data_IF_849587563611
#
_entry.id   IF_849587563611
#
_cell.length_a   1.000
_cell.length_b   1.000
_cell.length_c   1.000
_cell.angle_alpha   90.00
_cell.angle_beta   90.00
_cell.angle_gamma   90.00
#
_symmetry.space_group_name_H-M   'P 1'
#
loop_
_entity.id
_entity.type
_entity.pdbx_description
1 polymer ?
#
# COMPACT_ATOMS: atom_id res chain seq x y z
N UNK A 1 -72.72 -50.29 6.38
CA UNK A 1 -71.79 -49.45 7.11
C UNK A 1 -70.06 -50.08 6.51
N UNK A 2 -69.77 -49.62 5.51
CA UNK A 2 -68.39 -50.24 5.37
C UNK A 2 -67.05 -49.93 5.88
N UNK A 3 -66.51 -50.99 6.76
CA UNK A 3 -65.81 -50.96 7.80
C UNK A 3 -64.20 -50.53 7.03
N UNK A 4 -63.63 -49.41 7.69
CA UNK A 4 -62.75 -48.25 7.41
C UNK A 4 -61.53 -50.24 7.34
N UNK A 5 -60.77 -49.90 6.71
CA UNK A 5 -59.27 -50.71 6.98
C UNK A 5 -58.13 -49.91 7.47
N UNK A 6 -58.41 -49.57 8.30
CA UNK A 6 -56.61 -48.55 8.69
C UNK A 6 -55.67 -49.36 8.85
N UNK A 7 -54.73 -48.99 7.51
CA UNK A 7 -53.67 -49.98 7.66
C UNK A 7 -52.42 -49.02 8.46
N UNK A 8 -52.38 -49.70 9.63
CA UNK A 8 -51.27 -49.73 10.40
C UNK A 8 -50.40 -50.61 10.55
N UNK A 9 -49.29 -50.08 9.95
CA UNK A 9 -47.89 -50.58 9.76
C UNK A 9 -47.68 -51.12 11.47
N UNK A 10 -47.59 -52.57 11.09
CA UNK A 10 -47.24 -53.07 12.95
C UNK A 10 -45.48 -52.92 12.49
N UNK A 11 -44.32 -52.61 13.11
CA UNK A 11 -43.07 -52.83 13.05
C UNK A 11 -42.81 -53.89 14.20
N UNK A 12 -42.73 -54.89 13.55
CA UNK A 12 -42.84 -56.87 14.42
C UNK A 12 -40.73 -56.53 14.96
N UNK A 13 -41.15 -56.70 16.35
CA UNK A 13 -39.69 -57.38 16.68
C UNK A 13 -39.57 -58.48 16.75
N UNK A 14 -38.22 -58.75 16.03
CA UNK A 14 -37.63 -59.96 15.56
C UNK A 14 -36.42 -59.72 14.40
N UNK A 15 -35.92 -60.27 14.29
CA UNK A 15 -34.65 -60.30 13.61
C UNK A 15 -35.07 -60.07 12.02
N UNK A 16 -35.39 -58.90 11.63
CA UNK A 16 -35.79 -58.32 10.11
C UNK A 16 -34.67 -59.29 9.26
N UNK A 17 -34.66 -60.32 8.32
CA UNK A 17 -33.49 -60.49 7.48
C UNK A 17 -33.85 -59.31 6.49
N UNK A 18 -33.41 -58.28 6.29
CA UNK A 18 -32.74 -57.63 4.84
C UNK A 18 -33.80 -57.24 3.64
N UNK A 19 -34.74 -57.16 4.17
CA UNK A 19 -35.28 -57.15 2.99
C UNK A 19 -35.82 -56.06 2.56
N UNK A 20 -36.06 -55.74 0.91
CA UNK A 20 -36.98 -54.25 0.51
C UNK A 20 -38.18 -54.32 1.32
N UNK A 21 -38.17 -52.72 1.54
CA UNK A 21 -40.10 -52.36 2.05
C UNK A 21 -40.54 -51.15 1.08
N UNK A 22 -41.52 -52.01 0.49
CA UNK A 22 -42.30 -51.10 -0.12
C UNK A 22 -43.78 -50.78 0.52
N UNK A 23 -43.77 -49.82 0.78
CA UNK A 23 -45.94 -49.22 1.25
C UNK A 23 -45.84 -47.64 -0.02
N UNK A 24 -47.58 -47.62 0.39
CA UNK A 24 -48.17 -46.82 0.01
C UNK A 24 -48.21 -46.31 -1.49
N UNK A 25 -47.97 -47.41 -2.58
CA UNK A 25 -47.76 -47.36 -3.90
C UNK A 25 -46.59 -47.24 -4.18
N UNK A 26 -45.54 -47.30 -3.77
CA UNK A 26 -43.94 -47.35 -3.87
C UNK A 26 -43.43 -48.63 -4.70
N UNK A 27 -42.64 -48.38 -5.43
CA UNK A 27 -42.33 -49.55 -6.39
C UNK A 27 -40.45 -49.54 -5.91
N UNK A 28 -39.74 -50.96 -6.52
CA UNK A 28 -38.24 -51.56 -5.97
C UNK A 28 -38.12 -52.25 -7.03
N UNK A 29 -36.73 -51.59 -7.65
CA UNK A 29 -36.37 -52.27 -9.32
C UNK A 29 -35.09 -52.15 -8.93
N UNK A 30 -34.40 -52.26 -7.64
CA UNK A 30 -33.11 -52.19 -7.33
C UNK A 30 -32.64 -53.98 -7.53
N UNK A 31 -31.60 -54.18 -8.02
CA UNK A 31 -30.65 -55.53 -8.14
C UNK A 31 -30.53 -56.37 -6.79
N UNK A 32 -30.84 -55.89 -5.69
CA UNK A 32 -30.26 -56.64 -4.06
C UNK A 32 -30.76 -55.24 -3.25
N UNK A 33 -31.66 -55.85 -2.41
CA UNK A 33 -31.47 -56.06 -1.14
C UNK A 33 -31.32 -54.56 -0.44
N UNK A 34 -31.84 -54.56 0.90
CA UNK A 34 -32.41 -53.31 1.74
C UNK A 34 -32.78 -51.96 0.79
N UNK A 35 -33.64 -51.70 0.06
CA UNK A 35 -34.03 -50.58 -0.39
C UNK A 35 -35.61 -50.37 0.15
N UNK A 36 -35.78 -49.30 0.14
CA UNK A 36 -36.68 -48.51 1.24
C UNK A 36 -37.44 -47.91 -0.33
N UNK A 37 -39.13 -47.77 -0.49
CA UNK A 37 -40.00 -47.32 -1.53
C UNK A 37 -41.31 -46.71 -0.85
N UNK A 38 -41.52 -45.65 -0.11
CA UNK A 38 -42.84 -45.44 0.63
C UNK A 38 -43.54 -43.92 -0.26
N UNK A 39 -44.44 -44.28 -0.62
CA UNK A 39 -45.66 -43.32 -1.15
C UNK A 39 -45.73 -43.39 -2.47
N UNK A 40 -46.62 -42.49 -3.20
CA UNK A 40 -47.42 -43.21 -4.60
C UNK A 40 -46.35 -42.41 -5.31
N UNK A 41 -46.51 -43.51 -6.09
CA UNK A 41 -44.98 -43.19 -7.58
C UNK A 41 -43.70 -43.25 -6.97
N UNK A 42 -43.34 -43.70 -5.76
CA UNK A 42 -42.21 -42.99 -4.98
C UNK A 42 -41.13 -44.57 -6.05
N UNK A 43 -39.88 -44.53 -6.33
CA UNK A 43 -38.90 -45.55 -7.04
C UNK A 43 -38.13 -45.64 -6.25
N UNK A 44 -37.46 -46.85 -6.09
CA UNK A 44 -35.75 -46.91 -6.00
C UNK A 44 -35.17 -47.82 -6.99
N UNK A 45 -33.72 -47.36 -7.30
CA UNK A 45 -33.68 -48.37 -8.55
C UNK A 45 -31.87 -48.94 -7.95
N UNK A 46 -31.64 -47.75 -7.02
CA UNK A 46 -30.08 -48.40 -6.54
C UNK A 46 -30.21 -49.53 -5.27
N UNK A 47 -29.35 -50.14 -4.62
CA UNK A 47 -29.38 -51.09 -4.00
C UNK A 47 -29.05 -50.46 -2.79
N UNK A 48 -29.96 -50.61 -1.72
CA UNK A 48 -29.94 -50.06 -0.20
C UNK A 48 -30.59 -48.72 -0.12
N UNK A 49 -31.06 -48.09 -1.38
CA UNK A 49 -31.66 -46.53 -1.45
C UNK A 49 -32.96 -46.82 -0.65
N UNK A 50 -33.43 -45.55 -0.44
CA UNK A 50 -34.81 -45.01 0.30
C UNK A 50 -34.85 -43.90 -0.63
N UNK A 51 -36.50 -44.28 -0.90
CA UNK A 51 -37.14 -43.39 -1.57
C UNK A 51 -38.53 -42.88 -0.29
N UNK A 52 -38.29 -41.96 -0.26
CA UNK A 52 -40.06 -41.44 0.65
C UNK A 52 -40.34 -40.21 0.06
N UNK A 53 -42.05 -40.36 -0.07
CA UNK A 53 -42.50 -39.17 -0.45
C UNK A 53 -43.24 -39.67 -1.93
N UNK A 54 -44.22 -38.88 -2.36
CA UNK A 54 -44.65 -38.67 -3.55
C UNK A 54 -43.88 -38.61 -4.50
N UNK A 55 -43.98 -39.53 -5.74
CA UNK A 55 -43.02 -39.46 -6.63
C UNK A 55 -41.57 -39.41 -6.68
N UNK A 56 -41.09 -39.74 -4.87
CA UNK A 56 -39.42 -39.67 -4.91
C UNK A 56 -38.43 -40.93 -5.54
N UNK A 57 -37.45 -40.40 -5.98
CA UNK A 57 -36.13 -41.05 -6.89
C UNK A 57 -35.55 -41.90 -6.52
N UNK A 58 -34.76 -42.92 -6.25
CA UNK A 58 -33.32 -43.00 -5.21
C UNK A 58 -33.12 -43.77 -6.19
N UNK A 59 -32.47 -43.63 -7.70
CA UNK A 59 -31.80 -44.23 -8.07
C UNK A 59 -30.10 -44.62 -8.27
N UNK A 60 -29.15 -44.07 -7.14
CA UNK A 60 -28.09 -44.27 -6.88
C UNK A 60 -27.94 -45.56 -5.61
N UNK A 61 -26.50 -45.95 -5.86
CA UNK A 61 -26.44 -46.89 -4.70
C UNK A 61 -26.08 -46.33 -3.23
N UNK A 62 -26.81 -46.54 -2.21
CA UNK A 62 -27.20 -45.51 -0.61
C UNK A 62 -28.05 -44.51 -1.16
N UNK A 63 -28.56 -44.24 -2.25
CA UNK A 63 -29.20 -42.89 -2.39
C UNK A 63 -30.32 -42.75 -1.75
N UNK A 64 -30.55 -41.44 -1.07
CA UNK A 64 -32.01 -41.57 -0.26
C UNK A 64 -32.48 -40.11 -0.46
N UNK A 65 -33.69 -39.99 -1.05
CA UNK A 65 -34.71 -39.24 -1.55
C UNK A 65 -35.71 -39.36 -0.73
N UNK A 66 -36.11 -38.09 0.03
CA UNK A 66 -37.27 -37.60 0.71
C UNK A 66 -38.64 -37.23 0.74
N UNK A 67 -37.82 -35.96 -0.34
CA UNK A 67 -38.87 -35.20 -0.75
C UNK A 67 -39.91 -35.35 -1.53
N UNK A 68 -41.08 -34.65 -1.84
CA UNK A 68 -41.82 -34.88 -2.85
C UNK A 68 -41.25 -34.84 -4.16
N UNK A 69 -41.32 -35.70 -5.11
CA UNK A 69 -40.75 -35.26 -6.52
C UNK A 69 -39.28 -35.04 -6.62
N UNK A 70 -38.48 -35.71 -5.45
CA UNK A 70 -36.79 -35.23 -5.06
C UNK A 70 -36.21 -37.01 -5.93
N UNK A 71 -35.32 -36.64 -6.61
CA UNK A 71 -34.35 -37.33 -7.21
C UNK A 71 -33.00 -37.28 -6.75
N UNK A 72 -32.78 -38.47 -6.12
CA UNK A 72 -30.93 -38.95 -5.49
C UNK A 72 -30.66 -39.58 -6.61
N UNK A 73 -30.00 -39.33 -7.73
CA UNK A 73 -29.28 -40.07 -8.69
C UNK A 73 -27.82 -40.01 -8.80
N UNK A 74 -27.05 -39.48 -7.93
CA UNK A 74 -25.72 -40.19 -7.77
C UNK A 74 -25.66 -40.86 -6.64
N UNK A 75 -24.61 -42.10 -6.62
CA UNK A 75 -23.95 -42.65 -5.64
C UNK A 75 -24.00 -42.21 -4.02
N UNK A 76 -24.71 -42.71 -3.10
CA UNK A 76 -25.07 -42.00 -1.99
C UNK A 76 -25.27 -40.33 -1.63
N UNK A 77 -25.97 -40.00 -2.72
CA UNK A 77 -26.71 -38.81 -3.23
C UNK A 77 -28.16 -38.37 -2.10
N UNK A 78 -27.99 -37.48 -1.81
CA UNK A 78 -29.22 -37.42 -0.48
C UNK A 78 -30.25 -36.03 -1.33
N UNK A 79 -31.45 -36.45 -1.79
CA UNK A 79 -32.47 -35.13 -2.04
C UNK A 79 -33.70 -35.24 -0.58
N UNK A 80 -33.64 -34.22 -0.07
CA UNK A 80 -34.56 -34.49 0.96
C UNK A 80 -35.06 -33.12 0.44
N UNK A 81 -35.08 -32.08 -0.52
CA UNK A 81 -36.00 -30.86 -1.13
C UNK A 81 -37.26 -31.44 -1.33
N UNK A 82 -38.40 -30.73 -1.88
CA UNK A 82 -39.56 -31.04 -2.57
C UNK A 82 -38.76 -30.70 -3.97
N UNK A 83 -39.06 -31.38 -5.15
CA UNK A 83 -39.01 -31.34 -6.27
C UNK A 83 -37.02 -30.72 -6.54
N UNK A 84 -36.23 -31.37 -5.68
CA UNK A 84 -34.95 -31.52 -5.58
C UNK A 84 -34.14 -32.67 -6.23
N UNK A 85 -32.97 -32.44 -6.71
CA UNK A 85 -31.94 -33.38 -7.47
C UNK A 85 -30.47 -32.93 -7.19
N UNK A 86 -30.13 -34.13 -6.77
CA UNK A 86 -29.01 -34.90 -5.86
C UNK A 86 -28.37 -35.84 -7.36
N UNK A 87 -27.77 -34.88 -8.17
CA UNK A 87 -27.23 -35.61 -9.42
C UNK A 87 -25.66 -36.33 -9.36
N UNK A 88 -25.02 -35.68 -9.06
CA UNK A 88 -23.68 -36.42 -8.06
C UNK A 88 -23.59 -37.10 -7.81
N UNK A 89 -22.35 -38.22 -7.28
CA UNK A 89 -22.05 -38.65 -6.43
C UNK A 89 -21.74 -38.00 -4.88
N UNK A 90 -22.17 -38.80 -4.01
CA UNK A 90 -22.42 -37.90 -2.68
C UNK A 90 -22.36 -36.61 -2.74
N UNK A 91 -23.66 -35.84 -3.74
CA UNK A 91 -24.05 -34.77 -3.51
C UNK A 91 -25.26 -34.76 -2.49
N UNK A 92 -25.81 -33.30 -1.66
CA UNK A 92 -26.89 -32.88 -0.68
C UNK A 92 -27.38 -31.89 -1.82
N UNK A 93 -28.81 -32.30 -1.55
CA UNK A 93 -29.51 -31.35 -2.21
C UNK A 93 -31.07 -31.48 -1.57
N UNK A 94 -30.54 -30.40 -0.59
CA UNK A 94 -31.90 -30.65 0.93
C UNK A 94 -33.14 -29.17 0.76
N UNK A 95 -32.91 -28.54 -0.55
CA UNK A 95 -33.54 -27.07 -0.98
C UNK A 95 -34.79 -27.26 -1.50
N UNK A 96 -36.10 -26.69 -1.53
CA UNK A 96 -36.95 -26.80 -2.43
C UNK A 96 -36.61 -26.39 -4.11
N UNK A 97 -37.07 -27.16 -5.04
CA UNK A 97 -35.86 -26.86 -6.56
C UNK A 97 -34.36 -26.73 -6.16
N UNK A 98 -33.61 -27.30 -5.48
CA UNK A 98 -32.84 -27.13 -5.62
C UNK A 98 -31.71 -28.43 -6.62
N UNK A 99 -30.64 -27.71 -6.80
CA UNK A 99 -29.82 -28.69 -7.86
C UNK A 99 -28.71 -29.47 -7.54
N UNK A 100 -27.69 -30.00 -6.79
CA UNK A 100 -26.50 -30.75 -6.54
C UNK A 100 -25.91 -31.24 -7.59
N UNK A 101 -25.72 -30.56 -8.46
CA UNK A 101 -25.07 -31.51 -10.08
C UNK A 101 -23.91 -32.38 -9.94
N UNK A 102 -22.97 -31.51 -9.14
CA UNK A 102 -21.63 -32.16 -9.05
C UNK A 102 -21.12 -33.31 -8.01
N UNK A 103 -20.02 -34.34 -8.39
CA UNK A 103 -20.12 -34.95 -7.18
C UNK A 103 -19.68 -34.20 -5.88
N UNK A 104 -19.94 -34.50 -4.69
CA UNK A 104 -19.78 -34.12 -3.60
C UNK A 104 -20.84 -32.37 -3.42
N UNK A 105 -21.36 -32.30 -4.29
CA UNK A 105 -21.76 -31.17 -4.31
C UNK A 105 -23.14 -30.73 -3.36
N UNK A 106 -23.10 -29.56 -2.69
CA UNK A 106 -23.70 -29.03 -1.57
C UNK A 106 -24.94 -28.47 -2.04
N UNK A 107 -26.13 -28.78 -2.49
CA UNK A 107 -27.08 -27.26 -2.59
C UNK A 107 -28.50 -27.24 -1.99
N UNK A 108 -28.35 -26.14 -1.01
CA UNK A 108 -28.87 -26.41 0.42
C UNK A 108 -30.02 -25.30 0.42
N UNK A 109 -30.30 -24.27 -0.71
CA UNK A 109 -31.02 -23.15 -0.47
C UNK A 109 -32.11 -23.66 -1.78
N UNK A 110 -33.32 -23.13 -1.08
CA UNK A 110 -34.37 -23.09 -2.33
C UNK A 110 -33.71 -22.26 -3.35
N UNK A 111 -34.30 -23.15 -4.80
CA UNK A 111 -33.68 -22.96 -5.85
C UNK A 111 -32.45 -22.74 -6.23
N UNK A 112 -31.52 -23.16 -5.41
CA UNK A 112 -29.91 -23.10 -5.09
C UNK A 112 -29.69 -24.14 -6.42
N UNK A 113 -28.42 -24.06 -6.64
CA UNK A 113 -27.66 -24.70 -8.01
C UNK A 113 -26.02 -24.75 -7.51
N UNK A 114 -25.59 -25.93 -7.50
CA UNK A 114 -24.42 -26.36 -7.24
C UNK A 114 -23.82 -27.27 -8.43
N UNK A 115 -23.46 -26.43 -9.11
CA UNK A 115 -22.73 -27.40 -10.45
C UNK A 115 -21.58 -27.95 -10.23
N UNK A 116 -20.42 -27.17 -9.70
CA UNK A 116 -19.06 -27.68 -9.83
C UNK A 116 -18.69 -28.98 -8.81
N UNK A 117 -17.94 -30.15 -8.76
CA UNK A 117 -17.32 -30.95 -8.14
C UNK A 117 -17.30 -29.96 -6.67
N UNK A 118 -17.65 -30.50 -5.80
CA UNK A 118 -17.48 -30.12 -4.36
C UNK A 118 -18.09 -28.61 -4.10
N UNK A 119 -18.87 -27.91 -4.76
CA UNK A 119 -19.77 -27.10 -5.08
C UNK A 119 -20.39 -27.06 -3.97
N UNK A 120 -20.66 -25.72 -3.10
CA UNK A 120 -21.83 -25.34 -1.86
C UNK A 120 -22.72 -24.22 -2.59
N UNK A 121 -23.79 -24.68 -2.66
CA UNK A 121 -24.78 -23.38 -3.02
C UNK A 121 -26.07 -23.64 -1.53
N UNK A 122 -25.62 -22.01 -0.59
CA UNK A 122 -27.25 -22.63 0.51
C UNK A 122 -27.51 -21.09 1.02
N UNK A 123 -27.37 -20.13 -0.56
CA UNK A 123 -28.45 -19.45 -0.43
C UNK A 123 -29.54 -19.45 -1.21
N UNK A 124 -30.66 -18.56 -0.97
CA UNK A 124 -31.96 -18.69 -1.93
C UNK A 124 -31.52 -18.67 -3.24
N UNK A 125 -31.35 -19.44 -4.74
CA UNK A 125 -31.31 -18.67 -5.65
C UNK A 125 -29.43 -18.45 -6.02
N UNK A 126 -29.14 -18.88 -4.94
CA UNK A 126 -27.65 -19.09 -5.25
C UNK A 126 -27.01 -20.10 -5.78
N UNK A 127 -25.51 -19.90 -7.16
CA UNK A 127 -25.32 -20.82 -7.93
C UNK A 127 -23.83 -20.99 -8.08
N UNK A 128 -23.01 -21.76 -7.59
CA UNK A 128 -21.97 -22.57 -7.37
C UNK A 128 -21.56 -23.19 -8.57
N UNK A 129 -20.83 -22.35 -9.27
CA UNK A 129 -20.78 -22.95 -10.64
C UNK A 129 -18.92 -23.56 -10.67
N UNK A 130 -18.00 -23.00 -10.34
CA UNK A 130 -16.81 -23.60 -10.55
C UNK A 130 -16.75 -24.84 -9.55
N UNK A 131 -15.52 -25.58 -9.74
CA UNK A 131 -15.20 -26.07 -8.85
C UNK A 131 -14.97 -26.10 -7.23
N UNK A 132 -15.28 -26.51 -6.73
CA UNK A 132 -15.02 -26.16 -4.94
C UNK A 132 -15.41 -24.62 -4.92
N UNK A 133 -16.43 -24.49 -5.92
CA UNK A 133 -17.14 -23.07 -5.46
C UNK A 133 -17.99 -22.86 -4.50
N UNK A 134 -18.08 -21.48 -3.82
CA UNK A 134 -19.06 -21.51 -2.28
C UNK A 134 -19.89 -20.24 -2.61
N UNK A 135 -20.91 -20.43 -2.68
CA UNK A 135 -22.23 -19.38 -2.62
C UNK A 135 -22.95 -19.27 -1.81
N UNK A 136 -22.96 -18.52 -0.58
CA UNK A 136 -24.13 -18.36 1.02
C UNK A 136 -25.22 -17.43 0.65
N UNK A 137 -24.76 -16.40 -0.04
CA UNK A 137 -25.46 -15.29 -0.55
C UNK A 137 -26.85 -15.97 -1.08
N UNK A 138 -28.11 -15.07 -0.74
CA UNK A 138 -28.84 -15.19 -1.80
C UNK A 138 -28.73 -14.40 -2.58
N UNK A 139 -29.15 -15.15 -4.38
CA UNK A 139 -28.90 -14.92 -5.86
C UNK A 139 -27.41 -14.99 -6.20
N UNK A 140 -26.81 -15.42 -4.84
CA UNK A 140 -24.84 -15.26 -5.29
C UNK A 140 -24.65 -15.88 -6.32
N UNK A 141 -23.33 -15.54 -7.06
CA UNK A 141 -23.25 -16.38 -7.89
C UNK A 141 -21.48 -16.60 -7.89
N UNK A 142 -21.28 -18.00 -7.80
CA UNK A 142 -19.20 -18.01 -7.90
C UNK A 142 -19.23 -19.12 -8.91
N UNK A 143 -18.86 -18.07 -9.63
CA UNK A 143 -18.47 -18.92 -11.38
C UNK A 143 -17.09 -19.57 -11.41
N UNK A 144 -16.08 -18.75 -10.78
CA UNK A 144 -14.94 -19.19 -10.74
C UNK A 144 -14.58 -20.65 -9.67
N UNK A 145 -13.50 -20.97 -10.61
CA UNK A 145 -13.11 -22.00 -9.52
C UNK A 145 -12.82 -22.27 -8.51
N UNK A 146 -12.61 -22.32 -7.20
CA UNK A 146 -12.69 -21.87 -5.69
C UNK A 146 -13.15 -20.60 -5.59
N UNK A 147 -14.20 -20.12 -6.56
CA UNK A 147 -14.79 -18.50 -6.02
C UNK A 147 -15.73 -18.75 -4.54
N UNK A 148 -15.50 -17.86 -4.18
CA UNK A 148 -16.52 -17.53 -2.96
C UNK A 148 -17.20 -16.37 -2.77
N UNK A 149 -18.52 -16.88 -3.09
CA UNK A 149 -19.99 -15.39 -3.03
C UNK A 149 -20.43 -15.31 -1.87
N UNK A 150 -20.05 -14.92 -0.91
CA UNK A 150 -20.98 -14.35 0.33
C UNK A 150 -21.51 -13.12 0.36
N UNK A 151 -23.07 -12.67 0.11
CA UNK A 151 -23.54 -11.62 -0.15
C UNK A 151 -24.80 -11.46 -0.95
N UNK A 152 -25.85 -10.85 -0.84
CA UNK A 152 -26.74 -11.01 -1.47
C UNK A 152 -26.68 -10.25 -3.09
N UNK A 153 -26.78 -10.91 -4.11
CA UNK A 153 -26.68 -10.95 -5.35
C UNK A 153 -24.79 -10.53 -5.40
N UNK A 154 -23.95 -10.80 -4.70
CA UNK A 154 -22.13 -11.02 -4.78
C UNK A 154 -21.96 -11.94 -5.67
N UNK A 155 -21.03 -11.72 -6.35
CA UNK A 155 -20.53 -12.14 -7.76
C UNK A 155 -19.15 -12.53 -7.64
N UNK A 156 -18.33 -13.96 -7.34
CA UNK A 156 -17.56 -14.18 -7.65
C UNK A 156 -16.74 -15.02 -8.66
N UNK A 157 -16.78 -14.05 -9.88
CA UNK A 157 -16.07 -14.52 -11.92
C UNK A 157 -15.18 -15.27 -11.20
N UNK A 158 -14.23 -14.46 -11.23
CA UNK A 158 -12.74 -15.13 -11.34
C UNK A 158 -12.33 -16.23 -10.85
N UNK A 159 -11.00 -17.09 -11.12
CA UNK A 159 -10.55 -17.94 -10.12
C UNK A 159 -9.65 -17.62 -8.85
N UNK A 160 -10.24 -18.25 -8.17
CA UNK A 160 -9.79 -18.04 -6.70
C UNK A 160 -10.05 -16.43 -5.66
N UNK A 161 -11.60 -15.89 -6.85
CA UNK A 161 -12.01 -14.64 -6.62
C UNK A 161 -13.26 -15.28 -5.26
N UNK A 162 -13.23 -13.54 -4.36
CA UNK A 162 -13.47 -13.93 -2.68
C UNK A 162 -14.03 -12.33 -3.44
N UNK A 163 -15.67 -12.39 -3.14
CA UNK A 163 -16.64 -11.37 -3.19
C UNK A 163 -17.93 -11.45 -2.37
N UNK A 164 -17.69 -10.82 -0.88
CA UNK A 164 -18.09 -10.47 0.21
C UNK A 164 -18.68 -9.42 0.40
N UNK A 165 -20.05 -9.09 0.16
CA UNK A 165 -20.69 -8.08 0.67
C UNK A 165 -22.16 -8.31 -0.25
N UNK A 166 -23.02 -7.29 0.07
CA UNK A 166 -24.40 -6.88 -0.94
C UNK A 166 -23.82 -6.45 -2.00
N UNK A 167 -24.41 -7.31 -3.11
CA UNK A 167 -23.62 -6.59 -4.76
C UNK A 167 -22.16 -6.21 -5.04
N UNK A 168 -21.49 -7.30 -4.02
CA UNK A 168 -20.17 -6.87 -4.37
C UNK A 168 -19.49 -7.84 -5.45
N UNK A 169 -18.50 -7.18 -6.20
CA UNK A 169 -17.89 -7.97 -7.46
C UNK A 169 -16.47 -8.36 -7.35
N UNK A 170 -16.35 -9.69 -7.79
CA UNK A 170 -15.09 -10.39 -7.91
C UNK A 170 -14.60 -10.82 -9.25
N UNK A 171 -14.62 -10.12 -10.57
CA UNK A 171 -14.16 -10.53 -11.42
C UNK A 171 -12.80 -10.95 -12.09
N UNK A 172 -11.76 -10.28 -11.76
CA UNK A 172 -10.77 -10.97 -11.97
C UNK A 172 -9.86 -12.30 -11.71
N UNK A 173 -9.02 -12.89 -11.61
CA UNK A 173 -8.18 -14.04 -11.06
C UNK A 173 -8.24 -13.35 -9.87
N UNK A 174 -7.83 -14.29 -8.84
CA UNK A 174 -7.77 -14.33 -7.04
C UNK A 174 -8.12 -13.16 -6.33
N UNK A 175 -9.02 -12.31 -7.11
CA UNK A 175 -9.85 -11.08 -7.06
C UNK A 175 -10.23 -10.90 -5.37
N UNK A 176 -10.42 -9.66 -4.95
CA UNK A 176 -10.90 -10.17 -3.38
C UNK A 176 -11.48 -8.47 -3.50
N UNK A 177 -13.03 -8.77 -3.25
CA UNK A 177 -14.05 -7.54 -3.02
C UNK A 177 -14.83 -7.61 -1.66
N UNK A 178 -14.47 -6.73 -1.04
CA UNK A 178 -15.01 -6.84 0.58
C UNK A 178 -15.75 -5.69 0.49
N UNK A 179 -17.31 -5.65 1.46
CA UNK A 179 -18.06 -4.57 1.53
C UNK A 179 -19.23 -4.05 0.30
N UNK A 180 -20.27 -3.48 0.72
CA UNK A 180 -21.52 -3.31 0.04
C UNK A 180 -20.79 -2.62 -1.54
N UNK A 181 -21.08 -3.24 -2.79
CA UNK A 181 -21.07 -2.54 -3.77
C UNK A 181 -19.20 -2.57 -4.26
N UNK A 182 -18.90 -3.52 -3.47
CA UNK A 182 -17.11 -2.98 -3.57
C UNK A 182 -16.69 -4.06 -4.98
N UNK A 183 -16.05 -3.75 -5.67
CA UNK A 183 -15.68 -3.69 -7.36
C UNK A 183 -14.30 -4.37 -7.14
N UNK A 184 -13.89 -5.12 -7.63
CA UNK A 184 -12.22 -6.09 -7.81
C UNK A 184 -12.35 -6.96 -9.62
N UNK A 185 -12.25 -5.83 -10.33
CA UNK A 185 -12.38 -6.48 -11.55
C UNK A 185 -10.97 -6.52 -12.45
N UNK A 186 -10.00 -6.39 -12.10
CA UNK A 186 -8.79 -6.22 -12.28
C UNK A 186 -8.22 -7.73 -11.53
N UNK A 187 -7.40 -8.40 -12.21
CA UNK A 187 -6.49 -9.59 -11.83
C UNK A 187 -5.35 -9.63 -10.72
N UNK A 188 -5.59 -9.68 -9.74
CA UNK A 188 -4.66 -9.57 -8.44
C UNK A 188 -5.46 -8.45 -7.86
N UNK A 189 -6.39 -8.46 -7.69
CA UNK A 189 -7.18 -7.09 -7.13
C UNK A 189 -7.62 -7.49 -5.69
N UNK A 190 -7.42 -6.38 -4.78
CA UNK A 190 -8.21 -6.18 -3.60
C UNK A 190 -8.66 -4.76 -3.88
N UNK A 191 -10.07 -4.90 -3.16
CA UNK A 191 -11.14 -3.59 -2.79
C UNK A 191 -12.12 -4.02 -1.48
N UNK A 192 -11.71 -3.43 -1.04
CA UNK A 192 -12.44 -3.22 0.68
C UNK A 192 -12.50 -1.87 0.87
N UNK A 193 -14.19 -1.97 1.15
CA UNK A 193 -14.98 -0.82 1.71
C UNK A 193 -16.17 -0.58 1.11
N UNK A 194 -17.31 0.04 0.87
CA UNK A 194 -18.15 0.24 0.27
C UNK A 194 -17.62 0.98 -0.93
N UNK A 195 -18.50 0.34 -1.70
CA UNK A 195 -17.84 1.40 -3.30
C UNK A 195 -16.73 1.27 -3.41
N UNK A 196 -15.89 0.31 -2.77
CA UNK A 196 -14.09 0.65 -3.10
C UNK A 196 -14.31 -0.34 -4.71
N UNK A 197 -13.51 0.51 -5.48
CA UNK A 197 -12.73 -0.12 -6.58
C UNK A 197 -11.83 -0.57 -6.67
N UNK A 198 -11.39 -1.44 -7.30
CA UNK A 198 -10.15 -1.77 -8.10
C UNK A 198 -10.07 -2.54 -8.94
N UNK A 199 -10.07 -1.85 -10.53
CA UNK A 199 -10.11 -2.06 -11.51
C UNK A 199 -8.96 -2.60 -12.95
N UNK A 200 -8.02 -2.74 -12.04
CA UNK A 200 -6.71 -2.58 -12.82
C UNK A 200 -5.93 -4.24 -12.59
N UNK A 201 -5.21 -4.54 -12.90
CA UNK A 201 -3.87 -5.55 -12.75
C UNK A 201 -3.18 -5.53 -11.09
N UNK A 202 -3.44 -6.01 -10.06
CA UNK A 202 -2.25 -5.62 -8.92
C UNK A 202 -3.02 -4.83 -8.36
N UNK A 203 -4.01 -3.72 -8.64
CA UNK A 203 -4.44 -2.27 -8.12
C UNK A 203 -5.21 -3.13 -6.53
N UNK A 204 -4.85 -2.27 -5.41
CA UNK A 204 -5.56 -2.05 -4.32
C UNK A 204 -6.12 -0.83 -3.65
N UNK A 205 -7.55 -0.69 -3.03
CA UNK A 205 -8.55 -0.33 -2.99
C UNK A 205 -9.06 -0.27 -1.83
N UNK A 206 -8.87 0.63 -0.56
CA UNK A 206 -8.94 0.08 0.93
C UNK A 206 -9.38 1.61 1.54
N UNK A 207 -10.79 1.69 1.65
CA UNK A 207 -11.49 2.52 1.97
C UNK A 207 -13.01 2.86 1.18
N UNK A 208 -14.02 3.40 1.74
CA UNK A 208 -15.75 3.50 1.30
C UNK A 208 -15.01 4.31 -0.09
N UNK A 209 -15.62 4.18 -1.18
CA UNK A 209 -15.40 5.05 -2.30
C UNK A 209 -14.07 5.36 -2.52
N UNK A 210 -12.75 4.54 -2.58
CA UNK A 210 -11.59 4.31 -2.61
C UNK A 210 -11.39 3.73 -3.76
N UNK A 211 -10.74 4.34 -5.20
CA UNK A 211 -10.59 4.27 -6.33
C UNK A 211 -8.89 3.78 -7.16
N UNK A 212 -8.72 2.30 -6.75
CA UNK A 212 -7.37 2.34 -7.85
C UNK A 212 -7.60 1.78 -9.22
N UNK A 213 -7.39 2.32 -10.26
CA UNK A 213 -7.84 2.64 -11.71
C UNK A 213 -6.68 1.94 -12.13
N UNK A 214 -5.60 1.95 -11.66
CA UNK A 214 -4.10 2.00 -12.95
C UNK A 214 -2.85 0.58 -12.14
N UNK A 215 -2.78 0.09 -12.80
CA UNK A 215 -1.84 -1.47 -12.68
C UNK A 215 -1.11 -0.84 -11.57
N UNK A 216 -0.74 -2.08 -10.39
CA UNK A 216 -0.12 -1.93 -9.30
C UNK A 216 -0.01 -0.69 -8.82
N UNK A 217 -1.31 0.12 -8.55
CA UNK A 217 -1.77 1.45 -7.76
C UNK A 217 -2.31 1.20 -6.65
N UNK A 218 -2.28 1.69 -5.58
CA UNK A 218 -2.79 1.36 -4.55
C UNK A 218 -3.54 2.41 -3.59
N UNK A 219 -5.06 2.77 -3.66
CA UNK A 219 -5.90 3.71 -2.83
C UNK A 219 -5.72 3.42 -1.50
N UNK A 220 -5.57 4.21 -0.47
CA UNK A 220 -5.94 3.94 1.20
C UNK A 220 -6.54 5.04 1.75
N UNK A 221 -7.77 5.05 1.77
CA UNK A 221 -8.34 6.49 2.71
C UNK A 221 -9.60 6.22 1.63
N UNK A 222 -10.81 6.92 2.48
CA UNK A 222 -12.10 7.10 2.09
C UNK A 222 -11.65 8.16 0.68
N UNK A 223 -12.37 7.61 -0.27
CA UNK A 223 -12.70 8.39 -1.41
C UNK A 223 -11.14 8.63 -1.84
N UNK A 224 -10.08 7.89 -1.79
CA UNK A 224 -8.39 8.02 -2.17
C UNK A 224 -8.56 7.57 -3.36
N UNK A 225 -7.78 8.26 -4.38
CA UNK A 225 -7.96 7.81 -5.43
C UNK A 225 -6.66 7.52 -5.95
N UNK A 226 -6.56 6.97 -6.92
CA UNK A 226 -4.87 6.35 -8.14
C UNK A 226 -4.87 7.07 -9.41
N UNK A 227 -3.81 7.78 -9.83
CA UNK A 227 -4.16 8.58 -11.19
C UNK A 227 -3.17 8.16 -12.19
N UNK A 228 -1.93 7.37 -11.38
CA UNK A 228 -0.85 6.74 -12.18
C UNK A 228 -0.56 5.38 -11.65
N UNK A 229 0.06 4.73 -13.13
CA UNK A 229 0.40 2.80 -12.72
C UNK A 229 1.66 2.79 -11.41
N UNK A 230 1.78 2.14 -10.74
CA UNK A 230 2.76 1.51 -9.32
C UNK A 230 2.43 3.14 -8.36
N UNK A 231 1.05 4.19 -8.45
CA UNK A 231 0.75 4.85 -7.57
C UNK A 231 0.58 4.21 -6.07
N UNK A 232 1.05 4.94 -4.91
CA UNK A 232 0.56 4.84 -3.69
C UNK A 232 -0.61 5.79 -3.16
N UNK A 233 -1.15 6.35 -3.13
CA UNK A 233 -2.38 7.45 -2.82
C UNK A 233 -2.70 6.83 -1.40
N UNK A 234 -2.32 7.65 -0.25
CA UNK A 234 -3.17 7.70 0.90
C UNK A 234 -3.78 8.95 1.27
N UNK A 235 -5.30 8.86 1.71
CA UNK A 235 -6.30 10.46 1.80
C UNK A 235 -6.49 10.87 0.26
N UNK A 236 -6.95 11.87 1.03
CA UNK A 236 -7.25 12.72 0.12
C UNK A 236 -6.84 14.21 0.06
N UNK A 237 -6.91 15.48 -0.55
CA UNK A 237 -6.04 16.72 -0.60
C UNK A 237 -6.65 17.42 1.28
N UNK A 238 -7.42 16.89 1.71
CA UNK A 238 -8.17 17.42 3.33
C UNK A 238 -7.81 16.32 4.19
N UNK A 239 -6.72 15.25 3.82
CA UNK A 239 -5.74 14.76 5.25
C UNK A 239 -4.83 15.60 5.83
N UNK A 240 -4.76 14.94 6.90
CA UNK A 240 -3.72 15.37 7.49
C UNK A 240 -2.92 13.94 7.82
N UNK A 241 -1.22 13.72 7.73
CA UNK A 241 -0.44 12.83 7.93
C UNK A 241 -0.02 12.75 8.79
N UNK A 242 -0.08 11.76 9.74
CA UNK A 242 1.03 11.57 10.92
C UNK A 242 1.52 10.51 11.11
N UNK A 243 2.99 10.34 10.73
CA UNK A 243 3.96 9.17 11.23
C UNK A 243 4.66 9.29 12.14
N UNK A 244 3.92 8.73 13.72
CA UNK A 244 4.30 8.67 14.95
C UNK A 244 6.08 8.49 15.02
N UNK A 245 6.15 7.71 14.18
CA UNK A 245 8.02 6.65 14.21
C UNK A 245 8.76 7.61 13.91
N UNK A 246 8.32 8.84 13.05
CA UNK A 246 9.58 9.50 12.51
C UNK A 246 10.20 10.10 12.89
N UNK A 247 10.00 10.68 13.94
CA UNK A 247 10.74 11.60 14.89
C UNK A 247 11.29 10.25 16.38
N UNK A 248 11.36 8.98 16.10
CA UNK A 248 11.64 8.13 17.64
C UNK A 248 13.54 8.08 17.39
N UNK A 249 13.43 8.14 18.60
CA UNK A 249 15.34 7.99 18.77
C UNK A 249 15.45 6.44 18.09
N UNK A 250 14.85 5.35 18.03
CA UNK A 250 14.70 4.34 17.79
C UNK A 250 14.71 4.62 15.94
N UNK A 251 14.09 5.21 15.34
CA UNK A 251 13.97 5.74 13.65
C UNK A 251 15.73 6.26 13.35
N UNK A 252 15.42 7.04 14.33
CA UNK A 252 17.20 8.08 14.13
C UNK A 252 18.61 7.17 14.46
N UNK A 253 18.73 5.95 15.06
CA UNK A 253 19.30 5.12 14.88
C UNK A 253 19.83 4.07 13.96
N UNK A 254 18.10 3.61 13.52
CA UNK A 254 18.28 3.00 12.02
C UNK A 254 18.70 3.28 10.66
N UNK A 255 18.99 4.87 10.52
CA UNK A 255 19.63 5.34 9.41
C UNK A 255 21.00 5.08 9.59
N UNK A 256 21.31 4.44 7.80
CA UNK A 256 23.04 4.75 7.58
C UNK A 256 23.11 4.96 6.31
N UNK A 257 24.21 5.03 6.50
CA UNK A 257 25.13 6.17 5.25
C UNK A 257 24.52 7.52 5.28
N UNK A 258 24.92 8.45 4.30
CA UNK A 258 24.75 9.74 4.11
C UNK A 258 23.45 10.32 3.87
N UNK A 259 22.88 10.92 4.85
CA UNK A 259 21.23 11.54 5.10
C UNK A 259 20.82 12.53 3.23
N UNK A 260 19.75 12.41 3.53
CA UNK A 260 19.13 13.60 2.47
C UNK A 260 17.71 14.25 3.11
N UNK A 261 17.56 15.51 2.18
CA UNK A 261 16.30 16.01 2.68
C UNK A 261 15.64 15.51 1.60
N UNK A 262 14.30 15.15 2.06
CA UNK A 262 12.75 14.97 1.50
C UNK A 262 12.07 16.36 0.98
N UNK A 263 11.80 16.08 -0.42
CA UNK A 263 11.07 17.31 -1.16
C UNK A 263 9.97 16.85 -1.36
N UNK A 264 8.95 17.75 -1.79
CA UNK A 264 7.27 17.17 -2.37
C UNK A 264 7.32 18.51 -3.53
N UNK A 265 6.85 18.04 -4.72
CA UNK A 265 6.42 18.89 -5.38
C UNK A 265 4.89 19.38 -5.48
N UNK A 266 4.03 20.20 -6.25
CA UNK A 266 2.77 20.48 -6.12
C UNK A 266 1.62 19.48 -6.11
N UNK A 267 2.37 18.53 -6.77
CA UNK A 267 1.07 16.65 -6.92
C UNK A 267 1.38 15.92 -5.82
N UNK A 268 2.48 16.79 -5.10
CA UNK A 268 2.72 15.30 -3.68
C UNK A 268 3.83 14.71 -4.28
N UNK A 269 4.12 14.64 -5.01
CA UNK A 269 5.18 13.21 -5.52
C UNK A 269 6.43 13.34 -4.68
N UNK A 270 7.29 12.78 -3.94
CA UNK A 270 8.01 12.88 -3.07
C UNK A 270 9.23 12.36 -3.29
N UNK A 271 10.05 13.08 -3.14
CA UNK A 271 12.03 12.99 -3.65
C UNK A 271 13.05 13.15 -3.04
N UNK A 272 13.71 12.91 -3.19
CA UNK A 272 15.49 12.74 -2.16
C UNK A 272 15.95 14.70 -2.94
N UNK A 273 16.51 15.47 -2.38
CA UNK A 273 16.82 16.54 -2.68
C UNK A 273 18.72 16.14 -2.85
N UNK A 274 19.28 16.37 -4.17
CA UNK A 274 20.54 16.54 -4.31
C UNK A 274 21.46 17.84 -3.20
N UNK A 275 20.36 18.36 -2.62
CA UNK A 275 21.05 19.31 -1.73
C UNK A 275 20.70 18.43 -0.18
N UNK A 276 21.61 18.26 0.35
CA UNK A 276 21.84 17.66 1.83
C UNK A 276 21.94 18.43 3.23
N UNK A 277 22.31 17.66 4.03
CA UNK A 277 22.91 17.85 5.61
C UNK A 277 24.50 18.49 5.51
N UNK A 278 25.06 17.77 4.77
CA UNK A 278 26.22 18.66 4.57
C UNK A 278 27.19 19.28 4.06
N UNK A 279 25.72 19.58 3.18
CA UNK A 279 25.99 20.94 2.10
C UNK A 279 25.89 22.03 3.07
N UNK A 280 25.11 22.08 4.30
CA UNK A 280 24.43 23.02 5.32
C UNK A 280 25.86 23.23 6.30
N UNK A 281 26.59 22.21 6.58
CA UNK A 281 28.02 21.98 7.07
C UNK A 281 28.78 22.97 6.28
N UNK A 282 29.28 22.54 5.21
CA UNK A 282 30.41 22.87 4.07
C UNK A 282 29.90 24.64 3.85
N UNK A 283 28.75 25.15 3.77
CA UNK A 283 28.02 26.51 3.74
C UNK A 283 28.82 27.61 5.22
N UNK A 284 28.49 26.64 6.46
CA UNK A 284 28.94 27.19 7.83
C UNK A 284 30.55 27.25 7.54
N UNK A 285 31.36 26.02 7.15
CA UNK A 285 32.67 26.21 7.01
C UNK A 285 33.14 27.36 6.12
N UNK A 286 32.63 28.02 5.18
CA UNK A 286 32.59 29.00 4.21
C UNK A 286 32.56 30.64 4.89
N UNK A 287 31.47 30.32 5.56
CA UNK A 287 31.08 31.49 6.29
C UNK A 287 32.17 32.07 7.35
N UNK A 288 32.71 31.05 8.31
CA UNK A 288 33.51 30.98 8.72
C UNK A 288 34.98 31.42 8.74
N UNK A 289 35.25 30.98 7.68
CA UNK A 289 36.37 31.48 6.73
C UNK A 289 36.53 32.63 5.99
N UNK A 290 34.99 33.34 5.47
CA UNK A 290 34.71 34.40 5.05
C UNK A 290 35.09 35.82 6.60
N UNK A 291 34.60 34.90 7.63
CA UNK A 291 34.28 36.00 8.74
C UNK A 291 36.32 35.85 9.32
N UNK A 292 36.99 35.12 9.46
CA UNK A 292 38.29 35.08 9.69
C UNK A 292 39.03 36.20 8.56
N UNK A 293 38.77 36.46 7.32
CA UNK A 293 39.41 36.90 6.39
C UNK A 293 39.21 38.42 6.50
N UNK A 294 37.81 38.78 7.08
CA UNK A 294 37.16 40.28 6.80
C UNK A 294 38.07 40.81 8.44
N UNK A 295 38.13 39.93 9.45
CA UNK A 295 38.82 40.04 10.34
C UNK A 295 40.23 40.82 10.55
N UNK A 296 41.03 39.50 9.34
CA UNK A 296 42.27 39.64 8.54
C UNK A 296 42.23 40.79 7.87
N UNK A 297 41.78 41.64 7.05
CA UNK A 297 41.41 42.45 6.30
C UNK A 297 41.45 43.97 6.63
N UNK A 298 40.58 43.83 7.69
CA UNK A 298 40.18 44.88 9.21
C UNK A 298 41.88 45.14 9.58
N UNK A 299 42.40 44.70 10.28
CA UNK A 299 43.49 44.38 10.85
C UNK A 299 44.76 45.20 10.02
N UNK A 300 44.53 44.66 8.72
CA UNK A 300 45.73 44.33 7.65
C UNK A 300 45.52 46.28 7.39
N UNK A 301 44.36 46.30 6.99
CA UNK A 301 44.15 47.96 6.56
C UNK A 301 44.51 48.72 7.94
N UNK A 302 43.98 48.45 9.02
CA UNK A 302 44.35 49.25 10.57
C UNK A 302 45.98 49.42 10.43
N UNK A 303 46.39 48.42 10.11
CA UNK A 303 48.34 47.94 10.44
C UNK A 303 48.99 49.24 8.91
N UNK A 304 48.29 49.20 7.80
CA UNK A 304 48.65 49.81 6.99
C UNK A 304 48.54 51.06 6.97
N UNK A 305 47.17 51.60 7.47
CA UNK A 305 47.06 53.19 7.86
C UNK A 305 47.89 53.35 8.78
N UNK A 306 48.08 52.80 9.99
CA UNK A 306 49.52 53.06 11.12
C UNK A 306 50.74 53.15 10.58
N UNK A 307 51.20 52.38 9.74
CA UNK A 307 52.06 51.98 8.70
C UNK A 307 52.44 53.48 8.26
N UNK A 308 51.22 53.79 7.40
CA UNK A 308 51.67 55.04 6.57
C UNK A 308 51.61 56.40 7.04
N UNK A 309 50.90 56.67 8.66
CA UNK A 309 51.28 57.75 9.58
C UNK A 309 51.85 58.02 10.45
N UNK A 310 52.58 56.67 10.39
CA UNK A 310 54.10 56.33 11.64
C UNK A 310 55.43 56.92 10.19
N UNK A 311 55.45 56.82 8.82
CA UNK A 311 56.44 56.83 7.75
C UNK A 311 56.73 58.52 7.74
N UNK A 312 58.21 58.57 8.76
CA UNK A 312 58.38 59.98 9.04
C UNK A 312 59.33 60.88 7.63
N UNK A 313 59.35 62.10 7.84
CA UNK A 313 59.34 62.86 7.03
C UNK A 313 60.33 63.97 7.71
N UNK A 314 61.79 63.78 7.00
CA UNK A 314 62.82 64.14 8.13
C UNK A 314 62.61 65.26 7.45
N UNK A 315 63.22 66.58 8.24
CA UNK A 315 63.16 68.21 7.19
C UNK A 315 64.34 68.45 6.84
N UNK A 316 63.87 69.35 5.54
CA UNK A 316 65.79 69.91 5.17
C UNK A 316 66.38 70.07 6.39
N UNK A 317 67.74 69.72 6.20
CA UNK A 317 69.14 69.75 6.70
C UNK A 317 69.79 71.07 6.96
N UNK A 318 69.49 71.71 7.87
CA UNK A 318 70.24 73.48 8.06
C UNK A 318 71.74 73.84 6.85
N UNK A 319 71.84 72.55 6.39
CA UNK A 319 73.29 73.32 5.78
C UNK A 319 73.56 71.93 4.75
N UNK A 320 74.49 72.24 3.73
CA UNK A 320 74.55 71.80 2.29
C UNK A 320 75.18 70.49 2.73
N UNK A 321 75.50 68.90 2.14
CA UNK A 321 76.23 67.81 2.33
C UNK A 321 75.41 67.21 3.73
N UNK A 322 74.56 68.31 4.54
CA UNK A 322 74.29 67.16 6.15
C UNK A 322 73.27 66.21 5.66
N UNK A 323 72.82 65.28 7.19
CA UNK A 323 71.31 64.29 7.18
C UNK A 323 70.82 64.67 7.88
N UNK A 324 69.37 64.73 8.13
CA UNK A 324 68.65 64.86 8.61
C UNK A 324 67.96 63.34 8.91
N UNK A 325 67.61 62.97 10.20
CA UNK A 325 66.99 61.83 10.13
C UNK A 325 65.80 62.10 11.66
N UNK A 326 64.49 61.00 11.33
CA UNK A 326 63.28 61.27 12.08
C UNK A 326 62.91 59.78 12.21
N UNK A 327 61.98 59.84 13.93
CA UNK A 327 61.41 58.31 14.22
C UNK A 327 59.98 58.95 14.71
N UNK A 328 59.23 58.24 13.74
CA UNK A 328 57.47 58.39 14.74
C UNK A 328 56.99 57.11 14.74
N UNK A 329 56.20 57.45 15.91
CA UNK A 329 55.13 56.19 16.36
C UNK A 329 53.91 56.95 16.05
N UNK A 330 53.28 55.86 15.71
CA UNK A 330 51.51 56.35 15.37
C UNK A 330 50.77 55.33 16.21
N UNK A 331 49.79 55.75 16.19
CA UNK A 331 48.46 54.29 16.52
C UNK A 331 46.62 54.41 15.61
N UNK A 332 46.41 53.80 15.22
CA UNK A 332 45.51 53.81 14.91
C UNK A 332 44.13 52.77 15.09
N UNK A 333 43.07 53.55 15.48
CA UNK A 333 41.90 52.11 15.80
C UNK A 333 42.65 50.55 16.82
N UNK A 334 43.15 50.93 17.85
CA UNK A 334 44.46 50.19 18.91
C UNK A 334 45.57 48.72 18.08
N UNK A 335 46.02 49.60 16.57
CA UNK A 335 46.68 49.04 16.59
C UNK A 335 47.87 50.12 16.17
N UNK A 336 49.61 49.86 16.49
CA UNK A 336 50.47 50.68 16.28
C UNK A 336 51.65 50.71 15.11
N UNK A 337 52.32 52.03 14.99
CA UNK A 337 52.59 51.54 13.64
C UNK A 337 54.33 52.39 14.19
N UNK A 338 55.49 51.91 13.68
CA UNK A 338 56.74 52.68 13.94
C UNK A 338 57.15 53.22 12.61
N UNK A 339 57.99 54.25 12.49
CA UNK A 339 58.69 54.78 10.75
C UNK A 339 59.94 55.15 11.45
N UNK A 340 60.92 55.63 10.02
CA UNK A 340 62.17 56.21 9.74
C UNK A 340 61.82 57.04 9.03
N UNK A 341 62.74 58.03 8.99
CA UNK A 341 62.95 58.87 7.80
C UNK A 341 64.13 59.45 7.70
N UNK A 342 64.88 60.11 6.48
CA UNK A 342 65.73 60.64 6.44
C UNK A 342 65.16 61.89 5.50
N UNK A 343 66.42 62.99 5.71
CA UNK A 343 66.95 64.00 4.74
C UNK A 343 67.94 64.12 4.47
N UNK A 344 68.37 64.13 3.03
CA UNK A 344 69.62 64.97 2.43
C UNK A 344 69.94 66.22 1.88
N UNK A 345 70.32 67.01 2.06
CA UNK A 345 70.37 68.36 1.50
C UNK A 345 71.46 67.90 0.16
N UNK A 346 71.57 68.46 -0.92
CA UNK A 346 72.48 68.17 -1.94
C UNK A 346 73.48 69.39 -1.87
N UNK A 347 74.66 69.03 -2.14
CA UNK A 347 75.85 70.16 -2.74
C UNK A 347 75.68 70.89 -4.04
N UNK A 348 74.09 71.92 -3.72
CA UNK A 348 73.75 72.57 -4.68
C UNK A 348 73.46 73.96 -4.80
N UNK A 349 73.72 74.77 -5.45
CA UNK A 349 73.43 76.44 -5.67
C UNK A 349 71.73 76.60 -5.32
N UNK A 350 71.40 75.78 -5.82
CA UNK A 350 69.41 75.75 -5.15
C UNK A 350 69.70 74.70 -4.45
N UNK A 351 68.45 74.81 -3.02
CA UNK A 351 68.46 74.22 -2.32
C UNK A 351 67.73 73.13 -2.53
N UNK A 352 68.03 72.08 -2.85
CA UNK A 352 67.83 70.95 -2.80
C UNK A 352 67.85 69.47 -2.16
N UNK A 353 67.03 68.47 -1.53
CA UNK A 353 66.95 67.97 -0.97
C UNK A 353 66.42 65.94 -1.34
N UNK A 354 67.18 64.93 -1.14
CA UNK A 354 66.46 63.48 -1.20
C UNK A 354 65.98 63.50 -0.16
N UNK A 355 64.77 63.23 0.25
CA UNK A 355 63.78 62.71 1.35
C UNK A 355 63.32 61.18 1.17
N UNK A 356 63.51 60.20 2.29
CA UNK A 356 62.79 58.90 2.34
C UNK A 356 62.43 58.67 3.45
N UNK A 357 61.55 57.64 3.33
CA UNK A 357 61.06 57.37 4.57
C UNK A 357 60.70 55.35 4.56
N UNK A 358 60.74 55.07 5.48
CA UNK A 358 59.66 53.81 5.56
C UNK A 358 59.24 53.86 7.27
N UNK A 359 58.00 53.09 7.41
CA UNK A 359 57.13 52.91 7.99
C UNK A 359 56.28 51.30 8.65
N UNK A 360 56.13 50.43 9.48
CA UNK A 360 55.47 49.54 9.75
C UNK A 360 54.54 49.43 10.48
N UNK A 361 53.25 48.71 10.30
CA UNK A 361 52.18 48.74 11.21
C UNK A 361 52.23 47.71 11.74
N UNK A 362 52.98 46.97 12.17
CA UNK A 362 52.93 45.49 13.13
C UNK A 362 52.85 44.69 11.67
N UNK A 363 53.32 43.21 11.82
CA UNK A 363 52.86 42.04 10.49
C UNK A 363 53.34 42.44 9.42
N UNK A 364 53.30 42.04 8.31
CA UNK A 364 53.69 42.44 7.03
C UNK A 364 53.48 43.51 6.39
N UNK A 365 52.73 44.51 7.17
CA UNK A 365 52.56 45.79 6.15
C UNK A 365 53.49 47.15 6.54
N UNK A 366 54.12 47.10 5.77
CA UNK A 366 54.83 48.28 5.33
C UNK A 366 54.46 48.93 4.21
N UNK A 367 54.84 50.28 4.25
CA UNK A 367 55.19 51.12 3.82
C UNK A 367 56.41 52.33 3.58
N UNK A 368 56.54 52.76 2.02
CA UNK A 368 57.73 53.57 1.88
C UNK A 368 57.75 54.20 0.78
N UNK A 369 58.73 55.59 1.08
CA UNK A 369 58.37 56.59 -0.16
C UNK A 369 60.09 57.24 0.17
N UNK A 370 60.29 57.96 -1.33
CA UNK A 370 61.30 58.46 -1.95
C UNK A 370 61.13 59.36 -2.35
N UNK A 371 61.45 61.16 -2.07
CA UNK A 371 61.08 62.31 -2.94
C UNK A 371 62.26 62.92 -2.86
N UNK A 372 62.33 64.22 -3.73
CA UNK A 372 62.73 65.00 -3.85
C UNK A 372 62.10 66.53 -3.29
N UNK A 373 63.20 67.35 -2.19
CA UNK A 373 62.62 68.67 -1.76
C UNK A 373 62.75 69.60 -2.48
N UNK A 374 62.71 71.16 -2.41
CA UNK A 374 63.22 71.91 -2.35
C UNK A 374 62.80 73.15 -2.08
N UNK A 375 63.27 74.40 -2.60
CA UNK A 375 62.93 75.90 -2.16
C UNK A 375 63.31 76.80 -2.78
N UNK A 376 62.81 77.87 -3.78
CA UNK A 376 63.48 79.01 -4.22
C UNK A 376 63.47 80.21 -4.12
#
# INVERSE_FOLDING_TARGET
MAASITAGVALGGGYASAADYAAGGGVINAPSGFATAVGDGATTTGTTATAYGSDAIANGQFATATGQNSFANGSSATATGANSFANGALATATGAASFANGNFATATGQFSTANGSGATATGQGSQANGNRATATGSSSIAGGTNATAAGFNSIAGGTNATAMGESSLANGATASAFGQNSNATGDATTAIGQASTASATGATAIGAGATAAFANSTAIGVGATTTAVNQVSIGTSTNTYRMSGIASAASLAAQTGPTSFVTTDTLGNLATSSFNPQSITALQSQVSSLQSQIGDNRTEARRGIAAAVATASAPMPSAPGKTTWQVRGSTFQSEYGFGFGFAHRLNTSIPLNIVGGYGNGGGKEHTAYLGLGGEF
#
